data_IF_357907186684
#
_entry.id   IF_357907186684
#
_cell.length_a   1.000
_cell.length_b   1.000
_cell.length_c   1.000
_cell.angle_alpha   90.00
_cell.angle_beta   90.00
_cell.angle_gamma   90.00
#
_symmetry.space_group_name_H-M   'P 1'
#
loop_
_entity.id
_entity.type
_entity.pdbx_description
1 polymer ?
#
# COMPACT_ATOMS: atom_id res chain seq x y z
N UNK A 1 15.92 0.27 15.27
CA UNK A 1 15.31 -0.44 13.94
C UNK A 1 16.38 -1.12 13.65
N UNK A 2 16.45 -1.97 12.48
CA UNK A 2 17.60 -2.70 12.24
C UNK A 2 17.07 -3.46 11.11
N UNK A 3 17.71 -3.50 9.68
CA UNK A 3 17.43 -3.83 8.43
C UNK A 3 17.64 -5.58 8.50
N UNK A 4 16.28 -6.35 8.00
CA UNK A 4 16.78 -7.42 7.91
C UNK A 4 17.46 -8.07 6.31
N UNK A 5 16.28 -7.69 5.86
CA UNK A 5 16.47 -7.70 4.10
C UNK A 5 15.77 -6.93 3.01
N UNK A 6 16.49 -6.59 1.96
CA UNK A 6 15.72 -5.73 1.11
C UNK A 6 14.86 -6.15 -0.31
N UNK A 7 13.88 -6.03 -0.93
CA UNK A 7 13.52 -6.16 -1.55
C UNK A 7 13.29 -5.41 -2.86
N UNK A 8 13.84 -6.45 -4.18
CA UNK A 8 14.46 -5.65 -5.24
C UNK A 8 13.09 -5.85 -5.96
N UNK A 9 12.56 -6.53 -6.11
CA UNK A 9 11.34 -6.51 -7.08
C UNK A 9 9.94 -5.07 -7.04
N UNK A 10 10.05 -4.82 -5.74
CA UNK A 10 9.32 -3.94 -4.93
C UNK A 10 8.93 -2.52 -5.82
N UNK A 11 7.93 -2.24 -6.14
CA UNK A 11 7.95 -0.94 -6.76
C UNK A 11 6.84 -0.55 -6.39
N UNK A 12 6.79 1.07 -6.11
CA UNK A 12 6.31 2.18 -5.71
C UNK A 12 5.64 2.69 -7.08
N UNK A 13 4.72 2.80 -6.91
CA UNK A 13 3.26 3.17 -7.83
C UNK A 13 2.41 4.00 -6.91
N UNK A 14 1.62 5.13 -7.66
CA UNK A 14 0.60 5.48 -7.57
C UNK A 14 -0.85 4.93 -8.09
N UNK A 15 -1.62 4.83 -7.97
CA UNK A 15 -2.72 4.40 -8.53
C UNK A 15 -4.19 5.19 -8.57
N UNK A 16 -5.27 5.57 -9.34
CA UNK A 16 -6.18 6.11 -8.73
C UNK A 16 -7.20 4.82 -7.54
N UNK A 17 -7.60 5.15 -6.67
CA UNK A 17 -8.05 4.07 -5.69
C UNK A 17 -9.03 4.26 -5.22
N UNK A 18 -10.44 3.39 -5.92
CA UNK A 18 -11.71 3.15 -5.55
C UNK A 18 -12.37 2.90 -4.19
N UNK A 19 -12.30 3.69 -3.28
CA UNK A 19 -12.60 2.77 -2.09
C UNK A 19 -14.26 3.05 -1.78
N UNK A 20 -14.77 1.54 -0.71
CA UNK A 20 -16.64 1.73 -0.18
C UNK A 20 -16.54 2.89 1.13
N UNK A 21 -16.94 3.53 1.37
CA UNK A 21 -17.28 4.42 2.45
C UNK A 21 -18.63 4.67 2.87
N UNK A 22 -18.88 3.47 3.60
CA UNK A 22 -20.44 2.72 3.85
C UNK A 22 -21.07 2.86 2.36
N UNK A 23 -22.30 3.93 2.00
CA UNK A 23 -23.22 3.58 0.69
C UNK A 23 -22.02 4.67 -0.45
N UNK A 24 -21.06 5.43 -0.13
CA UNK A 24 -20.32 6.15 -1.05
C UNK A 24 -18.87 5.66 -1.83
N UNK A 25 -18.87 5.68 -3.05
CA UNK A 25 -17.78 5.27 -3.13
C UNK A 25 -16.93 6.71 -3.29
N UNK A 26 -15.69 6.46 -3.56
CA UNK A 26 -14.72 7.75 -3.52
C UNK A 26 -13.43 6.98 -3.83
N UNK A 27 -12.88 8.03 -5.28
CA UNK A 27 -11.42 7.64 -5.67
C UNK A 27 -10.29 8.80 -4.99
N UNK A 28 -9.07 8.49 -4.74
CA UNK A 28 -8.14 8.98 -4.77
C UNK A 28 -6.93 8.76 -5.35
N UNK A 29 -5.94 9.44 -5.62
CA UNK A 29 -4.52 8.80 -6.64
C UNK A 29 -3.91 8.41 -4.84
N UNK A 30 -3.63 7.21 -4.63
CA UNK A 30 -3.33 6.36 -3.42
C UNK A 30 -1.62 5.79 -3.80
N UNK A 31 -0.46 6.00 -2.82
CA UNK A 31 0.16 5.34 -3.12
C UNK A 31 0.15 3.88 -2.57
N UNK A 32 0.89 3.15 -3.15
CA UNK A 32 0.84 1.34 -3.15
C UNK A 32 1.99 1.02 -3.66
N UNK A 33 2.18 -0.64 -3.04
CA UNK A 33 3.66 -1.00 -3.88
C UNK A 33 2.82 -2.49 -4.71
N UNK A 34 3.79 -2.25 -5.59
CA UNK A 34 3.73 -3.67 -6.41
C UNK A 34 4.45 -4.63 -6.30
N UNK A 35 4.39 -5.78 -5.40
CA UNK A 35 5.29 -6.70 -5.52
C UNK A 35 4.53 -7.99 -5.73
N UNK A 36 5.35 -9.18 -6.10
CA UNK A 36 4.83 -10.02 -6.39
C UNK A 36 3.59 -10.39 -7.67
N UNK A 37 3.76 -9.39 -8.16
CA UNK A 37 2.20 -9.64 -9.22
C UNK A 37 1.07 -8.65 -8.40
N UNK A 38 0.92 -8.25 -6.90
CA UNK A 38 0.05 -7.47 -6.68
C UNK A 38 0.22 -6.15 -6.01
N UNK A 39 -1.41 -5.19 -6.31
CA UNK A 39 -0.80 -4.28 -5.66
C UNK A 39 -1.19 -4.10 -4.51
N UNK A 40 -0.37 -3.21 -3.70
CA UNK A 40 -0.52 -3.44 -1.93
C UNK A 40 -0.25 -2.10 -1.58
N UNK A 41 -1.69 -1.36 -1.15
CA UNK A 41 -1.57 0.19 -0.45
C UNK A 41 -1.07 0.04 0.72
N UNK A 42 0.21 1.55 0.30
CA UNK A 42 0.78 1.22 1.81
C UNK A 42 -0.22 2.08 2.98
N UNK A 43 -0.36 1.89 4.09
CA UNK A 43 -0.93 1.89 5.61
C UNK A 43 -0.42 3.44 6.02
N UNK A 44 -0.98 4.26 6.46
CA UNK A 44 -0.69 5.07 7.37
C UNK A 44 0.21 5.25 8.51
N UNK A 45 1.62 5.79 8.64
CA UNK A 45 1.96 5.91 9.73
C UNK A 45 1.13 7.12 10.94
N UNK A 46 1.12 6.67 12.08
CA UNK A 46 0.65 6.94 13.42
C UNK A 46 2.14 7.16 14.45
N UNK A 47 2.35 7.90 14.58
CA UNK A 47 3.76 8.03 15.83
C UNK A 47 4.65 7.54 15.77
N UNK A 48 5.32 8.18 14.58
CA UNK A 48 7.20 8.05 14.12
C UNK A 48 7.19 6.69 13.89
N UNK A 49 6.15 5.70 13.56
CA UNK A 49 6.30 3.95 12.66
C UNK A 49 6.84 4.30 11.48
N UNK A 50 7.02 3.33 10.80
CA UNK A 50 7.52 3.13 9.57
C UNK A 50 6.38 2.75 8.86
N UNK A 51 5.93 3.18 7.54
CA UNK A 51 4.88 2.58 6.38
C UNK A 51 4.81 1.10 6.43
N UNK A 52 3.80 0.17 6.35
CA UNK A 52 3.77 -0.81 6.61
C UNK A 52 3.13 -1.40 5.03
N UNK A 53 3.94 -2.01 4.85
CA UNK A 53 3.16 -2.92 3.43
C UNK A 53 2.65 -4.46 4.16
N UNK A 54 1.35 -4.51 3.86
CA UNK A 54 0.64 -5.27 4.41
C UNK A 54 0.42 -6.26 3.10
N UNK A 55 0.58 -8.04 2.65
CA UNK A 55 0.53 -8.49 2.07
C UNK A 55 -0.82 -8.90 2.04
N UNK A 56 -1.86 -9.09 3.11
CA UNK A 56 -3.00 -9.18 3.25
C UNK A 56 -4.26 -8.07 2.83
N UNK A 57 -3.88 -6.83 2.24
CA UNK A 57 -4.38 -5.82 1.67
C UNK A 57 -4.18 -5.66 0.13
N UNK A 58 -3.43 -6.66 -0.32
CA UNK A 58 -3.24 -7.12 -1.66
C UNK A 58 -4.94 -6.64 -2.55
N UNK A 59 -4.82 -5.95 -3.89
CA UNK A 59 -5.96 -6.20 -4.76
C UNK A 59 -5.25 -6.27 -5.76
N UNK A 60 -6.17 -6.83 -6.55
CA UNK A 60 -5.75 -7.52 -7.63
C UNK A 60 -4.66 -7.10 -8.67
#
# INVERSE_FOLDING_TARGET
MKILKTFEDAKLIIVDLEVNLGNQKRSAPTLCAQYDGKIIPLSTAHDGRPILMNIDNAIE
#
